data_IF_071006316495
#
_entry.id   IF_071006316495
#
_cell.length_a   1.000
_cell.length_b   1.000
_cell.length_c   1.000
_cell.angle_alpha   90.00
_cell.angle_beta   90.00
_cell.angle_gamma   90.00
#
_symmetry.space_group_name_H-M   'P 1'
#
loop_
_entity.id
_entity.type
_entity.pdbx_description
1 polymer ?
#
# COMPACT_ATOMS: atom_id res chain seq x y z
N UNK A 1 -7.78 9.94 3.97
CA UNK A 1 -9.22 9.32 4.57
C UNK A 1 -8.71 8.23 3.44
N UNK A 2 -9.39 7.04 4.58
CA UNK A 2 -9.04 5.77 3.60
C UNK A 2 -9.99 4.81 3.35
N UNK A 3 -10.82 4.62 2.30
CA UNK A 3 -12.11 3.66 2.05
C UNK A 3 -11.96 2.10 1.61
N UNK A 4 -12.05 1.20 2.02
CA UNK A 4 -10.93 -0.32 1.59
C UNK A 4 -12.76 -1.00 1.20
N UNK A 5 -12.62 -1.49 -0.01
CA UNK A 5 -13.92 -2.14 -0.75
C UNK A 5 -13.55 -3.63 -0.89
N UNK A 6 -13.82 -4.91 -0.29
CA UNK A 6 -13.06 -5.85 -0.50
C UNK A 6 -14.42 -6.50 -1.23
N UNK A 7 -14.26 -7.23 -2.46
CA UNK A 7 -14.89 -7.72 -3.41
C UNK A 7 -14.95 -9.13 -3.26
N UNK A 8 -16.32 -9.52 -3.08
CA UNK A 8 -16.52 -11.02 -2.25
C UNK A 8 -16.07 -12.20 -3.28
N UNK A 9 -15.70 -12.09 -4.42
CA UNK A 9 -15.27 -12.74 -5.61
C UNK A 9 -15.03 -12.38 -6.89
N UNK A 10 -13.83 -12.91 -7.54
CA UNK A 10 -13.55 -12.72 -9.15
C UNK A 10 -14.58 -11.91 -9.67
N UNK A 11 -13.96 -11.24 -10.87
CA UNK A 11 -15.15 -11.51 -11.35
C UNK A 11 -15.16 -12.74 -12.75
N UNK A 12 -14.11 -13.09 -12.17
CA UNK A 12 -14.57 -14.57 -13.43
C UNK A 12 -15.12 -15.56 -12.49
N UNK A 13 -16.59 -16.07 -12.34
CA UNK A 13 -17.32 -16.41 -11.79
C UNK A 13 -16.82 -17.86 -12.13
N UNK A 14 -17.26 -18.66 -10.88
CA UNK A 14 -17.30 -20.53 -11.15
C UNK A 14 -15.95 -21.19 -11.17
N UNK A 15 -14.76 -20.52 -11.78
CA UNK A 15 -13.83 -21.42 -11.67
C UNK A 15 -12.66 -21.11 -10.35
N UNK A 16 -12.75 -20.10 -9.83
CA UNK A 16 -11.67 -19.72 -9.03
C UNK A 16 -12.12 -20.08 -7.60
N UNK A 17 -11.76 -19.85 -6.21
CA UNK A 17 -11.44 -20.83 -5.19
C UNK A 17 -12.18 -19.64 -4.20
N UNK A 18 -13.09 -18.18 -4.74
CA UNK A 18 -13.79 -17.89 -4.15
C UNK A 18 -12.98 -16.65 -3.40
N UNK A 19 -11.80 -16.63 -4.33
CA UNK A 19 -10.72 -15.23 -3.16
C UNK A 19 -10.92 -13.81 -3.54
N UNK A 20 -10.87 -13.43 -2.85
CA UNK A 20 -11.27 -11.60 -2.67
C UNK A 20 -10.45 -10.82 -2.78
N UNK A 21 -10.42 -9.92 -3.66
CA UNK A 21 -9.63 -8.86 -4.12
C UNK A 21 -9.59 -7.72 -3.13
N UNK A 22 -8.98 -7.28 -2.78
CA UNK A 22 -8.78 -6.24 -1.83
C UNK A 22 -8.51 -4.89 -2.79
N UNK A 23 -9.22 -4.27 -2.65
CA UNK A 23 -9.30 -2.58 -2.82
C UNK A 23 -9.00 -1.58 -1.95
N UNK A 24 -8.02 -1.09 -2.09
CA UNK A 24 -7.78 0.25 -1.22
C UNK A 24 -7.86 1.63 -2.34
N UNK A 25 -8.70 2.60 -1.81
CA UNK A 25 -9.19 3.78 -2.42
C UNK A 25 -8.77 5.06 -1.51
N UNK A 26 -7.05 5.60 -1.42
CA UNK A 26 -6.53 6.39 -0.55
C UNK A 26 -6.64 7.71 -0.65
N UNK A 27 -7.43 8.56 -0.37
CA UNK A 27 -7.20 9.89 -0.40
C UNK A 27 -6.11 10.45 0.17
N UNK A 28 -5.18 11.17 -0.89
CA UNK A 28 -4.56 12.11 -0.23
C UNK A 28 -4.22 13.54 -0.89
N UNK A 29 -4.33 14.22 0.94
CA UNK A 29 -5.05 15.61 0.76
C UNK A 29 -3.89 16.21 1.01
N UNK A 30 -2.37 16.76 1.09
CA UNK A 30 -1.29 17.19 1.10
C UNK A 30 -1.69 18.87 1.31
N UNK A 31 -1.38 19.50 1.95
CA UNK A 31 -1.54 21.09 1.87
C UNK A 31 -0.75 21.54 0.92
N UNK A 32 -1.68 22.60 -0.11
CA UNK A 32 -1.36 23.48 -1.07
C UNK A 32 -1.33 22.60 -2.22
N UNK A 33 -1.90 21.85 -2.35
CA UNK A 33 -1.89 20.75 -3.29
C UNK A 33 -2.83 20.00 -3.22
N UNK A 34 -3.53 20.15 -5.03
CA UNK A 34 -4.81 19.94 -5.19
C UNK A 34 -5.16 17.87 -4.23
N UNK A 35 -5.99 17.23 -3.79
CA UNK A 35 -5.91 16.23 -3.52
C UNK A 35 -6.00 15.19 -4.31
N UNK A 36 -5.46 13.89 -4.20
CA UNK A 36 -5.71 13.09 -5.45
C UNK A 36 -5.89 11.87 -4.65
N UNK A 37 -6.21 11.01 -5.97
CA UNK A 37 -6.74 9.37 -5.07
C UNK A 37 -5.80 8.48 -5.71
N UNK A 38 -4.89 7.73 -4.96
CA UNK A 38 -4.22 5.86 -5.05
C UNK A 38 -5.35 5.00 -4.65
N UNK A 39 -5.52 4.36 -5.81
CA UNK A 39 -6.13 2.98 -5.67
C UNK A 39 -5.21 1.78 -5.75
N UNK A 40 -5.21 0.85 -5.01
CA UNK A 40 -4.79 -0.14 -4.75
C UNK A 40 -5.54 -1.45 -4.73
N UNK A 41 -5.20 -2.15 -5.46
CA UNK A 41 -5.79 -3.40 -5.87
C UNK A 41 -5.28 -5.05 -5.59
N UNK A 42 -5.00 -5.16 -4.58
CA UNK A 42 -4.54 -6.24 -3.78
C UNK A 42 -5.19 -7.70 -4.28
N UNK A 43 -4.29 -8.76 -5.11
CA UNK A 43 -4.53 -9.99 -5.09
C UNK A 43 -3.66 -11.44 -5.17
N UNK A 44 -3.95 -12.34 -5.06
CA UNK A 44 -2.68 -13.55 -4.82
C UNK A 44 -1.71 -12.89 -5.69
N UNK A 45 -1.83 -12.67 -6.78
CA UNK A 45 -0.93 -12.69 -7.37
C UNK A 45 0.24 -11.10 -7.87
N UNK A 46 -1.11 -10.18 -7.44
CA UNK A 46 -0.17 -8.66 -7.58
C UNK A 46 -0.84 -7.53 -6.83
N UNK A 47 0.29 -6.32 -6.75
CA UNK A 47 -0.81 -5.68 -6.09
C UNK A 47 -0.41 -4.36 -7.21
N UNK A 48 -1.73 -3.60 -7.85
CA UNK A 48 -1.37 -2.67 -8.52
C UNK A 48 -1.89 -1.23 -7.52
N UNK A 49 -0.86 -0.78 -8.72
CA UNK A 49 -1.21 0.46 -8.30
C UNK A 49 -1.41 1.63 -9.01
N UNK A 50 -2.36 2.52 -8.68
CA UNK A 50 -3.09 3.25 -9.91
C UNK A 50 -3.44 4.79 -9.34
N UNK A 51 -2.98 5.97 -9.80
CA UNK A 51 -3.19 7.07 -9.74
C UNK A 51 -3.17 7.62 -11.15
N UNK A 52 -3.52 9.34 -11.21
CA UNK A 52 -4.56 9.82 -12.53
C UNK A 52 -2.74 10.10 -13.57
N UNK A 53 -2.05 9.92 -13.16
CA UNK A 53 -0.72 10.04 -13.75
C UNK A 53 -0.22 8.45 -14.53
N UNK A 54 -1.35 7.32 -14.11
CA UNK A 54 -0.30 6.21 -14.40
C UNK A 54 0.03 5.34 -13.14
N UNK A 55 -0.01 3.98 -13.04
CA UNK A 55 0.54 2.91 -12.20
C UNK A 55 1.97 1.98 -12.74
N UNK A 56 1.56 1.00 -11.95
CA UNK A 56 2.49 -0.25 -11.71
C UNK A 56 2.07 -1.34 -11.09
N UNK A 57 2.58 -2.37 -11.04
CA UNK A 57 2.01 -3.64 -10.61
C UNK A 57 2.94 -4.22 -9.84
N UNK A 58 3.18 -4.84 -9.08
CA UNK A 58 4.16 -5.63 -8.20
C UNK A 58 4.18 -6.81 -7.89
N UNK A 59 4.51 -8.15 -8.28
CA UNK A 59 4.29 -9.35 -7.97
C UNK A 59 3.85 -9.61 -7.02
N UNK A 60 3.12 -10.51 -6.21
CA UNK A 60 2.91 -10.74 -4.96
C UNK A 60 3.99 -11.61 -4.28
N UNK A 61 4.05 -12.53 -5.68
CA UNK A 61 5.14 -13.97 -4.86
C UNK A 61 6.60 -12.97 -4.79
N UNK A 62 6.89 -11.70 -5.01
CA UNK A 62 8.35 -11.04 -4.83
C UNK A 62 8.58 -10.43 -3.75
N UNK A 63 7.32 -9.93 -3.05
CA UNK A 63 7.79 -9.18 -1.62
C UNK A 63 7.67 -10.16 -0.63
N UNK A 64 8.97 -10.25 0.20
CA UNK A 64 9.10 -10.68 1.93
C UNK A 64 8.68 -9.87 2.58
N UNK A 65 8.28 -8.44 2.27
CA UNK A 65 7.58 -7.77 3.90
C UNK A 65 7.26 -6.46 3.30
N UNK A 66 6.09 -6.02 4.00
CA UNK A 66 6.34 -4.61 3.59
C UNK A 66 6.74 -3.68 5.36
N UNK A 67 6.44 -2.62 4.97
CA UNK A 67 6.91 -1.48 5.90
C UNK A 67 7.09 0.00 5.52
N UNK A 68 6.72 0.50 7.14
CA UNK A 68 6.61 2.66 6.27
C UNK A 68 7.72 3.01 6.98
N UNK A 69 7.94 3.69 6.18
CA UNK A 69 9.32 4.90 6.69
C UNK A 69 8.70 6.41 6.71
N UNK A 70 9.22 7.07 7.33
CA UNK A 70 8.83 8.38 7.44
C UNK A 70 9.60 8.70 6.91
N UNK A 71 9.56 9.84 5.92
CA UNK A 71 10.44 10.83 4.86
C UNK A 71 9.70 12.19 5.35
N UNK A 72 11.20 12.29 5.75
CA UNK A 72 11.43 14.14 6.18
C UNK A 72 11.46 14.63 4.55
N UNK A 73 10.45 16.00 4.99
CA UNK A 73 10.61 17.41 3.43
C UNK A 73 11.77 17.82 3.49
N UNK A 74 12.44 18.28 2.15
CA UNK A 74 13.46 18.62 2.46
C UNK A 74 13.71 20.53 2.60
N UNK A 75 12.21 20.64 2.73
CA UNK A 75 11.62 21.91 2.89
C UNK A 75 11.15 22.35 4.41
N UNK A 76 11.08 21.29 5.18
CA UNK A 76 10.72 21.11 6.11
C UNK A 76 8.97 21.39 6.62
N UNK A 77 8.41 21.48 5.88
CA UNK A 77 6.51 21.69 6.16
C UNK A 77 5.99 20.48 6.00
N UNK A 78 6.11 19.22 5.27
CA UNK A 78 4.75 18.36 5.61
C UNK A 78 5.90 16.98 5.65
N UNK A 79 5.98 16.11 6.85
CA UNK A 79 6.03 14.67 6.78
C UNK A 79 5.64 13.79 5.94
N UNK A 80 6.01 13.13 5.11
CA UNK A 80 5.49 12.32 4.28
C UNK A 80 5.62 10.40 4.88
N UNK A 81 4.33 9.34 4.80
CA UNK A 81 4.67 8.28 4.90
C UNK A 81 4.81 7.66 3.66
N UNK A 82 6.12 6.91 3.74
CA UNK A 82 5.90 6.32 2.38
C UNK A 82 5.67 4.43 3.07
N UNK A 83 4.99 3.64 2.46
CA UNK A 83 4.50 2.34 2.39
C UNK A 83 5.83 1.62 1.54
N UNK A 84 6.68 1.18 1.79
CA UNK A 84 7.51 0.25 0.35
C UNK A 84 7.32 -1.21 0.80
N UNK A 85 7.29 -1.93 -0.35
CA UNK A 85 7.31 -3.57 -0.45
C UNK A 85 9.34 -3.54 -0.33
N UNK A 86 9.37 -4.76 0.32
CA UNK A 86 10.82 -5.50 0.26
C UNK A 86 10.59 -6.34 -0.17
N UNK A 87 11.33 -6.37 -1.95
CA UNK A 87 11.14 -7.85 -2.57
C UNK A 87 12.51 -8.12 -3.12
N UNK A 88 12.06 -9.68 -3.19
CA UNK A 88 13.47 -10.48 -3.35
C UNK A 88 14.34 -10.42 -4.41
N UNK A 89 15.48 -9.96 -4.25
CA UNK A 89 16.69 -9.49 -5.00
C UNK A 89 16.82 -8.71 -5.96
N UNK A 90 15.32 -7.16 -5.59
CA UNK A 90 14.90 -6.34 -6.14
C UNK A 90 15.05 -5.23 -4.98
N UNK A 91 15.35 -3.68 -6.06
CA UNK A 91 15.02 -2.53 -4.74
C UNK A 91 14.22 -2.87 -4.27
N UNK A 92 13.48 -2.61 -2.91
CA UNK A 92 12.83 -1.72 -2.23
C UNK A 92 11.58 -0.80 -3.59
N UNK A 93 10.22 -1.12 -3.07
CA UNK A 93 9.19 -0.38 -4.25
C UNK A 93 8.37 0.09 -3.39
N UNK A 94 8.42 1.89 -3.02
CA UNK A 94 7.26 2.70 -2.64
C UNK A 94 6.04 2.29 -3.54
N UNK A 95 5.18 2.15 -2.59
CA UNK A 95 3.46 1.86 -3.15
C UNK A 95 2.72 3.18 -2.91
N UNK A 96 2.90 3.57 -1.84
CA UNK A 96 2.23 5.12 -1.64
C UNK A 96 3.18 5.74 -0.22
N UNK A 97 3.14 7.25 -0.96
CA UNK A 97 2.98 8.25 -0.05
C UNK A 97 1.57 8.61 0.75
N UNK A 98 2.19 9.25 1.81
CA UNK A 98 0.58 9.99 2.40
C UNK A 98 1.58 11.09 3.67
N UNK A 99 0.56 11.97 3.78
CA UNK A 99 1.05 12.72 5.25
C UNK A 99 0.10 12.41 6.63
N UNK A 100 -0.51 11.02 6.16
CA UNK A 100 -1.23 10.68 7.39
C UNK A 100 -0.68 9.11 7.84
N UNK A 101 0.09 9.50 8.81
CA UNK A 101 1.00 8.05 9.08
C UNK A 101 0.13 6.73 9.67
N UNK A 102 -1.09 7.21 10.60
CA UNK A 102 -1.82 6.03 10.01
C UNK A 102 -2.55 5.48 9.39
N UNK A 103 -2.69 6.53 8.40
CA UNK A 103 -3.54 5.92 7.08
C UNK A 103 -2.31 5.16 6.77
N UNK A 104 -0.70 5.34 6.53
CA UNK A 104 0.24 4.59 5.55
C UNK A 104 -0.02 2.82 6.17
N UNK A 105 0.03 2.97 8.27
CA UNK A 105 0.03 2.41 8.91
C UNK A 105 -1.27 0.87 8.39
N UNK A 106 -2.58 1.30 8.10
CA UNK A 106 -3.82 1.08 7.79
C UNK A 106 -3.86 0.18 6.51
N UNK A 107 -2.32 0.71 5.82
CA UNK A 107 -2.64 0.29 4.03
C UNK A 107 -1.83 -0.84 4.11
N UNK A 108 -0.89 -0.96 4.71
CA UNK A 108 0.59 -1.77 5.07
C UNK A 108 -0.05 -2.65 5.64
N UNK A 109 -0.90 -2.65 6.97
CA UNK A 109 -1.66 -3.73 7.83
C UNK A 109 -2.57 -4.20 6.83
N UNK A 110 -3.50 -3.97 5.64
CA UNK A 110 -4.33 -4.16 4.76
C UNK A 110 -3.71 -4.86 3.52
N UNK A 111 -2.71 -4.66 3.18
CA UNK A 111 -2.22 -5.81 2.45
C UNK A 111 -1.34 -6.89 2.97
N UNK A 112 -0.72 -6.93 4.27
CA UNK A 112 -0.09 -8.06 4.79
C UNK A 112 -1.27 -9.04 4.87
N UNK A 113 -2.22 -8.63 5.55
CA UNK A 113 -3.23 -9.76 6.06
C UNK A 113 -3.82 -9.86 4.52
N UNK A 114 -4.05 -9.29 3.76
CA UNK A 114 -4.60 -9.95 2.10
C UNK A 114 -3.34 -10.81 1.84
N UNK A 115 -2.29 -10.95 1.89
CA UNK A 115 -1.61 -11.75 1.11
C UNK A 115 -0.43 -12.37 2.44
N UNK A 116 -1.14 -12.49 3.51
CA UNK A 116 -0.89 -13.55 4.60
C UNK A 116 0.47 -12.89 5.37
N UNK A 117 1.23 -12.10 4.66
CA UNK A 117 2.75 -11.65 5.47
C UNK A 117 2.61 -11.53 6.59
N UNK A 118 3.35 -11.75 7.06
CA UNK A 118 3.89 -11.62 8.63
C UNK A 118 4.41 -10.15 9.03
N UNK A 119 3.81 -9.77 9.87
CA UNK A 119 4.27 -7.95 10.72
C UNK A 119 5.52 -8.46 10.99
N UNK A 120 6.75 -8.98 10.37
CA UNK A 120 8.17 -8.39 10.75
C UNK A 120 8.87 -7.26 10.69
N UNK A 121 9.71 -6.82 11.77
CA UNK A 121 10.54 -5.96 12.02
C UNK A 121 11.49 -5.63 10.50
N UNK A 122 11.55 -4.60 10.14
CA UNK A 122 11.80 -4.36 9.20
C UNK A 122 13.03 -3.46 9.47
N UNK A 123 14.58 -3.47 9.07
CA UNK A 123 15.31 -2.61 9.36
C UNK A 123 15.29 -1.52 8.87
N UNK A 124 15.22 -0.12 9.96
CA UNK A 124 15.03 1.22 9.31
C UNK A 124 13.61 1.52 8.67
N UNK A 125 12.74 0.60 9.31
CA UNK A 125 11.52 0.78 9.32
C UNK A 125 10.89 1.72 10.50
N UNK A 126 9.41 2.83 10.55
CA UNK A 126 9.32 3.69 11.34
C UNK A 126 8.31 2.35 11.93
N UNK A 127 8.55 2.37 13.52
CA UNK A 127 7.22 2.14 14.15
C UNK A 127 6.29 3.61 15.08
N UNK A 128 5.35 3.18 14.21
CA UNK A 128 4.16 4.56 14.69
C UNK A 128 3.53 3.92 15.77
N UNK A 129 3.50 5.02 16.60
CA UNK A 129 2.54 4.73 17.88
C UNK A 129 1.23 4.44 17.69
N UNK A 130 0.81 3.98 18.71
CA UNK A 130 -1.07 3.27 18.17
C UNK A 130 -2.18 4.28 19.41
#
# INVERSE_FOLDING_TARGET
MVSCDQRLRSPYRGTETGRTMLRLRVQIAPRRVAPYEVVLEVDDLAIEVREDRGGFVVGAGTIDALFVVERQPRYGFLTWFGVFARRRGRADRLLLETPDGPVARFVERAIEERLGLADEPVRGELRLAR
#
